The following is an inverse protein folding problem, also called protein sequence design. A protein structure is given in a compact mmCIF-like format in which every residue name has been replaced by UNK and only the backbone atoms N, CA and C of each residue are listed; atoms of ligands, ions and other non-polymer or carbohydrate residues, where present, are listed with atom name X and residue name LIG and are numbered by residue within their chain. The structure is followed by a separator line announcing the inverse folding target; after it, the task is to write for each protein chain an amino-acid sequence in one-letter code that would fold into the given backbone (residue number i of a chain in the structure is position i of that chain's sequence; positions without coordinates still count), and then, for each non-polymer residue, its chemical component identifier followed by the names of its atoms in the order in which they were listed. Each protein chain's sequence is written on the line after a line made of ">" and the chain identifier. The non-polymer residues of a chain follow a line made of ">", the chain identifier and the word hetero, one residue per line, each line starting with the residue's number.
data_IF_781827518208
#
_entry.id   IF_781827518208
#
_cell.length_a   1.000
_cell.length_b   1.000
_cell.length_c   1.000
_cell.angle_alpha   90.00
_cell.angle_beta   90.00
_cell.angle_gamma   90.00
#
_symmetry.space_group_name_H-M   'P 1'
#
loop_
_entity.id
_entity.type
_entity.pdbx_description
1 polymer ?
#
# COMPACT_ATOMS: atom_id res chain seq x y z
N UNK A 1 -17.04 -33.65 -19.82
CA UNK A 1 -18.41 -33.84 -19.17
C UNK A 1 -18.94 -32.30 -18.52
N UNK A 2 -18.40 -31.87 -18.04
CA UNK A 2 -18.41 -30.27 -17.24
C UNK A 2 -19.18 -29.18 -18.33
N UNK A 3 -18.90 -29.05 -19.58
CA UNK A 3 -18.87 -28.29 -20.76
C UNK A 3 -20.70 -28.22 -20.75
N UNK A 4 -21.05 -29.37 -21.23
CA UNK A 4 -22.24 -29.46 -21.55
C UNK A 4 -23.25 -29.32 -19.86
N UNK A 5 -22.92 -29.42 -18.85
CA UNK A 5 -23.94 -29.27 -17.57
C UNK A 5 -23.39 -27.39 -17.83
N UNK A 6 -22.95 -26.56 -17.95
CA UNK A 6 -22.50 -25.52 -18.36
C UNK A 6 -23.35 -24.69 -18.94
N UNK A 7 -23.60 -25.02 -20.20
CA UNK A 7 -24.56 -24.96 -21.31
C UNK A 7 -25.83 -25.10 -20.95
N UNK A 8 -26.06 -25.93 -20.01
CA UNK A 8 -27.58 -26.17 -19.58
C UNK A 8 -27.93 -24.71 -18.69
N UNK A 9 -27.19 -25.28 -17.70
CA UNK A 9 -26.85 -24.19 -16.27
C UNK A 9 -27.50 -23.01 -16.69
N UNK A 10 -26.45 -22.02 -17.63
CA UNK A 10 -26.58 -20.93 -18.28
C UNK A 10 -27.89 -20.45 -19.62
N UNK A 11 -27.98 -21.45 -19.90
CA UNK A 11 -29.38 -21.45 -20.46
C UNK A 11 -30.81 -21.42 -19.61
N UNK A 12 -30.79 -22.32 -18.46
CA UNK A 12 -31.69 -21.94 -17.61
C UNK A 12 -31.96 -20.69 -16.57
N UNK A 13 -30.39 -20.10 -16.42
CA UNK A 13 -30.45 -19.16 -15.96
C UNK A 13 -30.95 -17.63 -16.88
N UNK A 14 -30.65 -17.73 -17.87
CA UNK A 14 -30.85 -16.80 -19.26
C UNK A 14 -32.21 -16.99 -19.70
N UNK A 15 -33.08 -18.59 -19.62
CA UNK A 15 -33.84 -19.10 -20.44
C UNK A 15 -34.57 -19.97 -19.14
N UNK A 16 -35.46 -18.89 -17.96
CA UNK A 16 -36.71 -19.61 -17.23
C UNK A 16 -37.55 -19.27 -17.66
N UNK A 17 -38.09 -20.40 -19.08
CA UNK A 17 -39.18 -20.32 -20.15
C UNK A 17 -39.52 -21.91 -19.73
N UNK A 18 -40.49 -22.00 -18.77
CA UNK A 18 -41.76 -23.08 -19.29
C UNK A 18 -43.13 -22.20 -18.98
N UNK A 19 -44.06 -22.44 -20.11
CA UNK A 19 -45.69 -21.69 -20.03
C UNK A 19 -45.99 -20.79 -19.36
N UNK A 20 -46.93 -20.18 -20.05
CA UNK A 20 -47.90 -19.09 -19.92
C UNK A 20 -47.53 -17.88 -19.26
N UNK A 21 -47.72 -17.25 -17.69
CA UNK A 21 -47.57 -16.39 -16.86
C UNK A 21 -46.60 -16.07 -15.86
N UNK A 22 -46.15 -16.55 -15.16
CA UNK A 22 -45.26 -15.99 -14.45
C UNK A 22 -43.74 -15.17 -14.92
N UNK A 23 -43.69 -14.96 -15.98
CA UNK A 23 -42.15 -15.05 -16.96
C UNK A 23 -41.45 -13.93 -16.49
N UNK A 24 -42.58 -12.72 -16.07
CA UNK A 24 -41.80 -11.12 -16.42
C UNK A 24 -41.49 -11.37 -15.07
N UNK A 25 -41.84 -11.78 -13.78
CA UNK A 25 -41.56 -11.82 -12.39
C UNK A 25 -40.62 -12.35 -12.15
N UNK A 26 -40.25 -13.50 -12.35
CA UNK A 26 -39.46 -14.92 -12.23
C UNK A 26 -38.08 -14.25 -12.74
N UNK A 27 -37.69 -13.38 -13.90
CA UNK A 27 -36.90 -12.89 -14.75
C UNK A 27 -36.56 -11.73 -13.88
N UNK A 28 -37.23 -10.70 -13.53
CA UNK A 28 -36.89 -9.88 -12.61
C UNK A 28 -36.73 -9.87 -11.18
N UNK A 29 -36.68 -10.92 -10.69
CA UNK A 29 -36.36 -11.36 -9.17
C UNK A 29 -34.80 -11.93 -9.37
N UNK A 30 -34.83 -12.52 -10.57
CA UNK A 30 -33.28 -13.63 -10.54
C UNK A 30 -32.44 -12.49 -11.26
N UNK A 31 -32.51 -11.18 -11.84
CA UNK A 31 -31.69 -9.97 -12.26
C UNK A 31 -31.68 -9.08 -10.63
N UNK A 32 -32.79 -9.11 -9.92
CA UNK A 32 -32.50 -7.99 -8.62
C UNK A 32 -31.84 -8.94 -7.81
N UNK A 33 -31.85 -10.49 -7.88
CA UNK A 33 -31.12 -11.21 -7.01
C UNK A 33 -29.86 -11.16 -7.12
N UNK A 34 -29.08 -11.43 -8.83
CA UNK A 34 -27.47 -11.80 -9.11
C UNK A 34 -27.13 -10.31 -8.92
N UNK A 35 -28.38 -8.87 -9.53
CA UNK A 35 -27.60 -7.54 -8.99
C UNK A 35 -26.95 -7.23 -7.54
N UNK A 36 -28.16 -7.67 -6.52
CA UNK A 36 -28.16 -7.54 -5.14
C UNK A 36 -26.30 -8.42 -4.84
N UNK A 37 -26.57 -9.89 -5.25
CA UNK A 37 -24.84 -10.14 -4.96
C UNK A 37 -24.19 -9.61 -5.51
N UNK A 38 -24.00 -9.10 -7.01
CA UNK A 38 -22.66 -8.36 -7.67
C UNK A 38 -22.11 -7.68 -6.59
N UNK A 39 -23.28 -6.47 -6.34
CA UNK A 39 -23.02 -5.28 -5.71
C UNK A 39 -22.55 -5.52 -4.39
N UNK A 40 -23.13 -5.99 -3.81
CA UNK A 40 -22.29 -6.72 -2.04
C UNK A 40 -21.12 -7.40 -1.93
N UNK A 41 -20.48 -8.28 -3.45
CA UNK A 41 -19.75 -8.97 -2.75
C UNK A 41 -18.55 -7.58 -3.64
N UNK A 42 -19.18 -6.91 -4.61
CA UNK A 42 -18.09 -6.04 -5.35
C UNK A 42 -17.43 -4.55 -4.17
N UNK A 43 -19.13 -4.37 -3.30
CA UNK A 43 -18.44 -3.35 -2.00
C UNK A 43 -17.02 -3.83 -1.53
N UNK A 44 -17.82 -5.16 -0.72
CA UNK A 44 -16.87 -6.48 0.00
C UNK A 44 -15.42 -6.42 -0.55
N UNK A 45 -15.35 -7.00 -1.85
CA UNK A 45 -13.37 -6.74 -2.52
C UNK A 45 -13.26 -5.27 -2.91
N UNK A 46 -13.99 -4.42 -3.04
CA UNK A 46 -13.25 -2.51 -2.92
C UNK A 46 -12.60 -2.39 -1.29
N UNK A 47 -13.79 -2.61 -0.39
CA UNK A 47 -13.08 -2.40 0.88
C UNK A 47 -12.04 -2.75 1.62
N UNK A 48 -12.11 -4.08 0.97
CA UNK A 48 -10.81 -5.08 1.80
C UNK A 48 -9.56 -4.07 0.71
N UNK A 49 -9.66 -4.34 -0.72
CA UNK A 49 -8.75 -3.70 -1.53
C UNK A 49 -8.21 -2.49 -0.94
N UNK A 50 -8.93 -1.18 -0.62
CA UNK A 50 -8.60 -0.25 -0.15
C UNK A 50 -7.77 -0.10 1.30
N UNK A 51 -8.22 -1.05 2.80
CA UNK A 51 -7.75 -1.29 3.78
C UNK A 51 -5.83 -1.65 3.08
N UNK A 52 -5.82 -3.16 2.03
CA UNK A 52 -4.81 -3.69 2.00
C UNK A 52 -4.04 -2.44 1.33
N UNK A 53 -4.11 -1.64 0.38
CA UNK A 53 -3.80 -0.90 -0.63
C UNK A 53 -2.87 -0.36 0.56
N UNK A 54 -3.77 0.82 1.42
CA UNK A 54 -3.81 1.60 2.45
C UNK A 54 -2.27 1.70 3.17
N UNK A 55 -2.80 0.09 3.59
CA UNK A 55 -1.50 -0.48 4.54
C UNK A 55 -0.28 -0.45 4.30
N UNK A 56 0.13 -1.03 2.96
CA UNK A 56 0.96 -1.34 2.23
C UNK A 56 1.59 0.31 2.31
N UNK A 57 0.80 1.56 1.57
CA UNK A 57 1.12 2.61 1.60
C UNK A 57 1.89 3.20 2.58
N UNK A 58 1.11 2.76 3.95
CA UNK A 58 1.99 3.44 5.40
C UNK A 58 3.27 2.52 5.66
N UNK A 59 3.19 1.54 5.58
CA UNK A 59 4.07 0.58 5.83
C UNK A 59 5.36 0.74 4.85
N UNK A 60 5.27 1.33 3.73
CA UNK A 60 6.43 1.45 2.68
C UNK A 60 6.61 2.78 2.76
N UNK A 61 5.65 4.18 3.23
CA UNK A 61 6.35 5.43 3.98
C UNK A 61 6.85 4.98 5.19
N UNK A 62 6.21 4.37 6.21
CA UNK A 62 7.04 4.27 7.58
C UNK A 62 8.63 3.88 7.18
N UNK A 63 8.73 2.59 6.48
CA UNK A 63 10.23 1.98 6.33
C UNK A 63 11.07 2.76 5.47
N UNK A 64 10.64 3.17 4.19
CA UNK A 64 11.00 3.95 3.29
C UNK A 64 11.91 5.22 3.97
N UNK A 65 11.68 5.89 4.89
CA UNK A 65 12.12 7.17 5.31
C UNK A 65 13.17 6.80 6.25
N UNK A 66 13.38 6.07 6.70
CA UNK A 66 14.77 5.36 7.26
C UNK A 66 15.70 4.73 6.81
N UNK A 67 17.19 5.17 7.23
CA UNK A 67 18.00 4.12 7.03
C UNK A 67 17.99 2.88 8.11
N UNK A 68 17.74 1.69 7.08
CA UNK A 68 17.95 0.66 7.80
C UNK A 68 18.69 0.32 8.64
N UNK A 69 20.32 0.70 8.21
CA UNK A 69 21.27 0.57 9.34
C UNK A 69 21.79 2.17 9.54
N UNK A 70 22.28 2.58 10.59
CA UNK A 70 22.93 3.95 11.25
C UNK A 70 23.93 3.12 11.84
N UNK A 71 25.18 3.94 11.21
CA UNK A 71 26.57 3.85 11.83
C UNK A 71 26.49 5.23 12.26
N UNK A 72 27.37 5.52 13.94
CA UNK A 72 27.42 6.90 14.53
C UNK A 72 28.39 6.17 15.82
N UNK A 73 29.38 8.12 15.99
CA UNK A 73 30.24 7.26 16.54
C UNK A 73 29.77 7.34 18.52
N UNK A 74 30.32 6.13 18.99
CA UNK A 74 29.57 6.58 20.64
C UNK A 74 30.13 7.48 21.27
N UNK A 75 31.02 7.92 21.20
CA UNK A 75 31.18 9.34 21.44
C UNK A 75 30.57 10.59 20.94
N UNK A 76 30.02 11.07 21.24
CA UNK A 76 28.70 12.37 20.08
C UNK A 76 29.88 13.14 19.55
N UNK A 77 30.66 12.66 18.48
CA UNK A 77 31.67 13.15 18.35
C UNK A 77 32.29 12.94 16.41
N UNK A 78 31.80 13.93 15.03
CA UNK A 78 32.16 13.50 14.12
C UNK A 78 33.15 12.43 13.66
N UNK A 79 32.19 11.28 12.65
CA UNK A 79 33.13 10.13 12.25
C UNK A 79 34.09 10.79 11.29
N UNK A 80 35.68 10.26 11.68
CA UNK A 80 36.52 10.56 11.79
C UNK A 80 37.08 9.62 10.10
N UNK A 81 36.87 10.12 8.63
CA UNK A 81 36.82 9.93 7.36
C UNK A 81 35.78 9.13 7.00
N UNK A 82 34.70 9.96 7.46
CA UNK A 82 33.00 9.43 7.38
C UNK A 82 32.57 8.44 5.51
N UNK A 83 33.82 9.91 4.58
CA UNK A 83 33.54 9.26 3.79
C UNK A 83 34.02 8.12 2.80
N UNK A 84 35.27 7.79 3.35
CA UNK A 84 36.22 6.69 2.91
C UNK A 84 35.65 5.29 4.17
N UNK A 85 34.85 5.18 5.11
CA UNK A 85 34.31 4.59 5.44
C UNK A 85 32.79 4.09 4.72
N UNK A 86 32.37 5.13 4.34
CA UNK A 86 30.69 5.12 3.24
C UNK A 86 31.34 4.24 2.31
N UNK A 87 32.61 4.49 1.84
CA UNK A 87 32.82 3.77 0.50
C UNK A 87 33.52 2.32 0.85
N UNK A 88 33.49 1.82 2.21
CA UNK A 88 34.05 0.72 2.47
C UNK A 88 33.03 -0.06 2.98
N UNK A 89 31.84 0.52 3.50
CA UNK A 89 30.29 -0.06 4.01
C UNK A 89 29.64 -0.18 2.56
N UNK A 90 29.88 0.75 1.19
CA UNK A 90 29.42 -0.15 0.21
C UNK A 90 29.94 -1.15 -0.51
N UNK A 91 30.86 -1.50 0.19
CA UNK A 91 31.78 -2.65 -0.85
C UNK A 91 31.01 -3.88 -0.17
N UNK A 92 30.49 -3.52 0.69
CA UNK A 92 30.01 -5.36 1.92
C UNK A 92 28.42 -6.03 1.22
N UNK A 93 28.65 -7.17 0.90
CA UNK A 93 27.93 -7.72 0.17
C UNK A 93 26.22 -7.25 0.95
N UNK A 94 24.61 -7.02 -0.13
CA UNK A 94 23.72 -6.55 0.27
C UNK A 94 23.66 -4.73 0.83
N UNK A 95 24.47 -4.44 0.76
CA UNK A 95 24.05 -2.65 0.90
C UNK A 95 23.64 -2.15 -0.93
N UNK A 96 22.20 -1.83 -0.65
CA UNK A 96 22.02 -1.26 -1.97
C UNK A 96 22.34 0.50 -1.70
N UNK A 97 22.35 1.12 -1.29
CA UNK A 97 22.79 2.33 -0.71
C UNK A 97 23.46 2.88 0.07
N UNK A 98 24.78 3.81 0.51
CA UNK A 98 25.18 4.57 1.35
C UNK A 98 25.11 5.77 0.99
N UNK A 99 24.60 7.00 2.55
CA UNK A 99 24.48 8.30 2.11
C UNK A 99 25.41 8.62 3.48
N UNK A 100 26.56 9.21 3.69
CA UNK A 100 27.08 10.18 4.57
C UNK A 100 26.35 11.02 5.15
N UNK A 101 25.71 11.33 6.36
CA UNK A 101 24.84 12.83 6.77
C UNK A 101 25.17 13.28 8.00
N UNK A 102 25.24 14.19 8.31
CA UNK A 102 25.78 15.12 9.58
C UNK A 102 24.51 15.76 10.09
N UNK A 103 23.98 14.90 10.86
CA UNK A 103 22.47 15.45 11.88
C UNK A 103 23.09 16.60 13.21
N UNK A 104 22.56 18.00 12.97
CA UNK A 104 23.00 19.35 14.17
C UNK A 104 21.88 19.93 13.98
N UNK A 105 21.70 20.04 15.37
CA UNK A 105 20.43 21.29 15.49
C UNK A 105 20.97 22.22 15.38
N UNK A 106 20.06 22.99 14.46
CA UNK A 106 20.10 25.09 14.06
C UNK A 106 19.43 25.17 14.90
N UNK A 107 19.22 26.62 15.46
CA UNK A 107 18.15 27.30 15.78
C UNK A 107 18.20 28.42 14.71
N UNK A 108 16.55 28.55 14.28
CA UNK A 108 16.10 29.14 12.91
C UNK A 108 15.56 30.64 13.48
N UNK A 109 15.76 31.55 13.42
CA UNK A 109 15.38 32.96 13.52
C UNK A 109 14.06 33.34 12.66
N UNK A 110 12.71 33.78 13.13
CA UNK A 110 11.84 33.88 11.99
C UNK A 110 11.70 35.27 12.41
N UNK A 111 11.48 35.82 13.27
CA UNK A 111 11.74 37.12 14.11
C UNK A 111 12.02 37.69 15.31
N UNK A 112 12.32 38.81 15.93
CA UNK A 112 13.31 39.26 17.16
C UNK A 112 12.52 38.58 18.38
N UNK A 113 11.28 38.02 18.29
CA UNK A 113 10.94 37.49 19.98
C UNK A 113 11.14 35.61 19.18
N UNK A 114 11.18 34.97 18.24
CA UNK A 114 11.00 33.88 18.00
C UNK A 114 11.78 33.32 17.44
N UNK A 115 12.56 32.31 17.89
CA UNK A 115 13.55 31.69 17.72
C UNK A 115 13.09 29.42 17.72
N UNK A 116 13.15 28.93 17.13
CA UNK A 116 12.82 27.68 16.86
C UNK A 116 13.91 26.58 16.30
N UNK A 117 14.31 25.93 17.58
CA UNK A 117 15.24 25.02 17.26
C UNK A 117 14.89 23.58 16.03
N UNK A 118 15.45 23.35 14.97
CA UNK A 118 15.42 22.45 13.82
C UNK A 118 16.58 21.69 14.06
N UNK A 119 16.14 20.31 13.79
CA UNK A 119 17.35 19.21 13.88
C UNK A 119 17.74 19.07 11.89
N UNK A 120 18.24 19.00 11.24
CA UNK A 120 18.32 19.21 9.93
C UNK A 120 19.99 18.02 9.92
N UNK A 121 19.43 17.31 8.53
CA UNK A 121 19.95 16.41 7.96
C UNK A 121 20.42 16.42 7.02
N UNK A 122 21.61 16.64 6.72
CA UNK A 122 22.35 16.55 5.54
C UNK A 122 23.69 16.23 5.02
#
# INVERSE_FOLDING_TARGET
>A
MARFEHIIAGRYLRRAQGSSEGRRFIRFVTYIAVGGVATGVLALVLALSIVRGFSNEISDKVMGFGAHVQVENLSDAPLAGGRALAATVASVENVDRVSPVVQEFILLRQSSRDVEGVSIWG
#
